data_IF_586513026984
#
_entry.id   IF_586513026984
#
_cell.length_a   1.000
_cell.length_b   1.000
_cell.length_c   1.000
_cell.angle_alpha   90.00
_cell.angle_beta   90.00
_cell.angle_gamma   90.00
#
_symmetry.space_group_name_H-M   'P 1'
#
loop_
_entity.id
_entity.type
_entity.pdbx_description
1 polymer ?
#
# COMPACT_ATOMS: atom_id res chain seq x y z
N UNK A 1 -16.69 18.69 -15.19
CA UNK A 1 -16.04 18.87 -13.95
C UNK A 1 -14.90 17.71 -14.12
N UNK A 2 -13.60 18.08 -13.56
CA UNK A 2 -12.19 17.19 -13.85
C UNK A 2 -12.21 16.75 -12.23
N UNK A 3 -13.19 15.49 -12.24
CA UNK A 3 -12.72 14.53 -10.80
C UNK A 3 -12.14 14.27 -10.38
N UNK A 4 -11.02 13.57 -11.01
CA UNK A 4 -9.86 13.33 -10.55
C UNK A 4 -8.99 13.57 -9.23
N UNK A 5 -9.31 15.06 -8.78
CA UNK A 5 -8.48 15.87 -7.58
C UNK A 5 -9.42 16.64 -6.92
N UNK A 6 -8.73 16.92 -5.67
CA UNK A 6 -9.61 16.92 -4.45
C UNK A 6 -8.31 17.96 -4.32
N UNK A 7 -9.17 19.24 -4.13
CA UNK A 7 -7.77 20.34 -2.83
C UNK A 7 -8.47 20.87 -1.55
N UNK A 8 -8.06 20.73 0.22
CA UNK A 8 -8.74 20.83 0.96
C UNK A 8 -8.03 20.61 1.63
N UNK A 9 -8.23 21.05 3.11
CA UNK A 9 -7.74 21.27 4.63
C UNK A 9 -7.48 22.47 4.63
N UNK A 10 -6.91 23.14 5.75
CA UNK A 10 -6.25 24.49 6.28
C UNK A 10 -5.03 23.99 7.05
N UNK A 11 -4.76 22.88 7.09
CA UNK A 11 -3.20 23.11 7.68
C UNK A 11 -1.93 23.39 7.26
N UNK A 12 -1.23 23.65 8.13
CA UNK A 12 0.23 24.23 7.40
C UNK A 12 1.42 23.75 6.95
N UNK A 13 0.93 21.79 7.20
CA UNK A 13 1.75 20.86 6.27
C UNK A 13 1.12 20.78 4.62
N UNK A 14 1.62 21.20 3.87
CA UNK A 14 0.71 20.71 2.37
C UNK A 14 1.47 19.44 1.87
N UNK A 15 0.19 18.83 1.90
CA UNK A 15 -0.09 16.68 1.29
C UNK A 15 -0.22 16.73 -0.09
N UNK A 16 0.67 16.03 -0.61
CA UNK A 16 -0.02 15.60 -1.82
C UNK A 16 0.00 13.88 -1.94
N UNK A 17 -1.29 13.25 -2.15
CA UNK A 17 -1.51 12.07 -2.43
C UNK A 17 -1.99 11.69 -3.71
N UNK A 18 -1.45 10.82 -3.84
CA UNK A 18 -1.40 10.30 -5.53
C UNK A 18 -2.26 8.98 -4.99
N UNK A 19 -3.53 8.55 -5.64
CA UNK A 19 -4.10 7.35 -5.90
C UNK A 19 -4.35 6.56 -5.88
N UNK A 20 -3.24 5.37 -6.99
CA UNK A 20 -3.88 4.78 -7.93
C UNK A 20 -4.13 3.23 -7.80
N UNK A 21 -5.22 3.06 -9.02
CA UNK A 21 -5.65 1.98 -8.69
C UNK A 21 -5.67 1.43 -9.88
N UNK A 22 -5.42 -0.15 -9.58
CA UNK A 22 -5.47 -1.38 -10.59
C UNK A 22 -6.92 -1.55 -11.79
N UNK A 23 -6.96 -1.50 -12.83
CA UNK A 23 -8.35 -1.00 -13.63
C UNK A 23 -8.18 -2.34 -14.47
N UNK A 24 -8.10 -3.27 -13.75
CA UNK A 24 -8.44 -4.67 -14.11
C UNK A 24 -10.15 -4.81 -13.82
N UNK A 25 -10.57 -6.26 -14.53
CA UNK A 25 -12.37 -5.84 -13.97
C UNK A 25 -13.00 -6.36 -12.60
N UNK A 26 -12.04 -7.21 -11.93
CA UNK A 26 -11.88 -7.44 -10.23
C UNK A 26 -11.37 -6.55 -9.38
N UNK A 27 -10.92 -4.65 -10.05
CA UNK A 27 -11.39 -4.36 -8.90
C UNK A 27 -12.13 -2.84 -9.25
N UNK A 28 -13.41 -3.41 -9.87
CA UNK A 28 -14.39 -2.34 -10.23
C UNK A 28 -15.08 -2.06 -9.68
N UNK A 29 -15.53 -2.60 -8.41
CA UNK A 29 -16.25 -2.51 -6.99
C UNK A 29 -15.44 -1.78 -5.65
N UNK A 30 -14.52 -1.78 -6.43
CA UNK A 30 -13.42 -0.98 -5.29
C UNK A 30 -13.21 0.23 -5.56
N UNK A 31 -12.98 0.55 -7.47
CA UNK A 31 -13.29 1.83 -7.49
C UNK A 31 -14.23 2.46 -7.06
N UNK A 32 -15.48 1.71 -7.64
CA UNK A 32 -16.97 2.40 -7.31
C UNK A 32 -16.90 2.80 -5.92
N UNK A 33 -16.95 2.06 -4.70
CA UNK A 33 -17.01 2.45 -3.68
C UNK A 33 -16.22 3.35 -2.98
N UNK A 34 -15.09 3.18 -3.53
CA UNK A 34 -13.95 4.08 -2.83
C UNK A 34 -14.77 5.51 -3.40
N UNK A 35 -14.74 5.94 -4.39
CA UNK A 35 -15.48 7.43 -5.16
C UNK A 35 -16.61 7.56 -4.88
N UNK A 36 -17.50 6.86 -3.48
CA UNK A 36 -18.63 7.63 -3.12
C UNK A 36 -18.23 8.04 -1.33
N UNK A 37 -16.96 7.28 -0.81
CA UNK A 37 -16.82 7.52 0.54
C UNK A 37 -15.17 8.75 0.33
N UNK A 38 -14.80 8.77 -0.69
CA UNK A 38 -13.76 9.55 -0.41
C UNK A 38 -13.48 10.99 0.32
N UNK A 39 -15.02 11.45 -0.59
CA UNK A 39 -15.12 12.68 0.28
C UNK A 39 -15.60 13.31 1.38
N UNK A 40 -16.05 11.83 2.19
CA UNK A 40 -16.45 11.96 3.46
C UNK A 40 -15.16 11.53 4.37
N UNK A 41 -14.41 10.37 3.87
CA UNK A 41 -13.42 10.32 4.62
C UNK A 41 -12.34 11.62 4.58
N UNK A 42 -12.08 12.10 3.28
CA UNK A 42 -11.00 13.27 3.28
C UNK A 42 -11.04 14.64 4.23
N UNK A 43 -12.91 14.62 4.50
CA UNK A 43 -13.33 15.73 5.69
C UNK A 43 -12.90 15.15 7.12
N UNK A 44 -13.27 13.23 7.10
CA UNK A 44 -13.11 12.89 8.74
C UNK A 44 -11.41 13.32 9.38
N UNK A 45 -10.74 12.77 7.95
CA UNK A 45 -9.10 12.77 8.22
C UNK A 45 -8.57 14.31 8.21
N UNK A 46 -9.23 15.22 7.32
CA UNK A 46 -8.71 16.62 8.04
C UNK A 46 -8.94 16.96 8.68
N UNK A 47 -9.95 16.85 9.60
CA UNK A 47 -10.50 16.80 10.87
C UNK A 47 -9.80 16.39 12.02
N UNK A 48 -8.94 15.38 12.37
CA UNK A 48 -7.72 14.44 13.06
C UNK A 48 -6.83 14.90 12.81
N UNK A 49 -6.27 15.33 11.35
CA UNK A 49 -4.78 15.60 10.99
C UNK A 49 -4.46 16.33 10.09
N UNK A 50 -4.60 18.06 10.38
CA UNK A 50 -5.12 18.67 9.35
C UNK A 50 -3.88 18.99 8.37
N UNK A 51 -3.86 19.08 7.22
CA UNK A 51 -3.27 19.29 5.94
C UNK A 51 -3.79 20.19 5.43
N UNK A 52 -2.69 20.55 4.28
CA UNK A 52 -3.49 21.13 3.06
C UNK A 52 -3.18 20.17 2.20
N UNK A 53 -3.98 19.57 1.53
CA UNK A 53 -4.28 17.78 1.15
C UNK A 53 -4.27 18.40 -0.28
N UNK A 54 -3.81 17.96 -1.25
CA UNK A 54 -4.12 17.72 -2.63
C UNK A 54 -4.00 16.09 -3.06
N UNK A 55 -5.30 16.01 -3.13
CA UNK A 55 -5.44 14.26 -3.59
C UNK A 55 -5.84 14.13 -5.25
N UNK A 56 -4.82 13.21 -5.69
CA UNK A 56 -5.00 13.02 -7.18
C UNK A 56 -5.68 11.61 -7.45
N UNK A 57 -6.71 11.06 -7.96
CA UNK A 57 -6.98 9.75 -8.36
C UNK A 57 -6.87 9.34 -9.88
N UNK A 58 -6.00 8.02 -9.72
CA UNK A 58 -5.32 7.56 -11.16
C UNK A 58 -5.91 6.22 -11.36
N UNK A 59 -6.19 5.58 -12.67
CA UNK A 59 -6.18 4.61 -12.99
C UNK A 59 -4.53 4.03 -13.60
N UNK A 60 -4.30 3.00 -12.79
CA UNK A 60 -2.78 2.61 -14.16
C UNK A 60 -3.05 3.17 -15.26
N UNK A 61 -3.44 2.30 -16.04
CA UNK A 61 -3.96 2.08 -17.54
C UNK A 61 -5.23 2.26 -18.12
N UNK A 62 -5.79 2.44 -17.18
CA UNK A 62 -7.66 2.71 -17.49
C UNK A 62 -8.25 3.60 -16.85
N UNK A 63 -9.95 3.65 -16.90
CA UNK A 63 -10.26 4.61 -16.15
C UNK A 63 -12.16 3.65 -15.96
N UNK A 64 -12.51 4.04 -15.22
CA UNK A 64 -13.57 3.62 -14.67
C UNK A 64 -14.96 4.78 -14.38
N UNK A 65 -16.06 5.02 -15.12
CA UNK A 65 -16.36 5.83 -15.66
C UNK A 65 -17.74 6.01 -14.52
N UNK A 66 -18.00 7.53 -14.06
CA UNK A 66 -18.72 7.64 -12.78
C UNK A 66 -18.02 7.57 -11.48
N UNK A 67 -16.85 7.36 -11.71
CA UNK A 67 -15.96 7.05 -10.61
C UNK A 67 -14.93 8.45 -10.32
N UNK A 68 -14.39 8.36 -8.97
CA UNK A 68 -12.70 9.48 -9.11
C UNK A 68 -11.51 9.04 -9.96
N UNK A 69 -11.84 7.36 -10.93
CA UNK A 69 -10.64 7.30 -11.43
C UNK A 69 -10.87 7.21 -13.37
N UNK A 70 -11.39 8.47 -13.50
CA UNK A 70 -11.74 8.86 -14.77
C UNK A 70 -10.44 9.43 -15.85
N UNK A 71 -9.72 8.90 -15.54
CA UNK A 71 -8.03 9.22 -16.17
C UNK A 71 -7.22 8.19 -15.67
N UNK A 72 -6.06 7.80 -16.73
CA UNK A 72 -5.13 7.17 -16.37
C UNK A 72 -3.55 8.09 -15.67
N UNK A 73 -3.13 6.93 -15.45
CA UNK A 73 -1.80 8.21 -14.70
C UNK A 73 -1.42 8.34 -15.95
N UNK A 74 -0.52 7.71 -16.84
CA UNK A 74 -0.18 8.25 -18.11
C UNK A 74 -1.03 9.36 -18.65
N UNK A 75 -1.95 9.17 -18.85
CA UNK A 75 -2.89 10.56 -19.24
C UNK A 75 -2.63 11.67 -18.74
N UNK A 76 -2.45 11.35 -17.03
CA UNK A 76 -2.43 12.96 -16.34
C UNK A 76 -0.92 13.13 -16.71
N UNK A 77 -0.08 12.28 -16.35
CA UNK A 77 1.36 12.85 -16.75
C UNK A 77 1.65 13.31 -17.97
N UNK A 78 1.04 13.26 -18.93
CA UNK A 78 1.61 13.07 -20.38
C UNK A 78 0.88 15.23 -20.16
N UNK A 79 -0.23 14.73 -19.95
CA UNK A 79 -1.03 16.31 -19.63
C UNK A 79 -0.47 17.42 -19.28
N UNK A 80 0.67 16.94 -17.92
CA UNK A 80 1.40 17.91 -17.31
C UNK A 80 2.38 18.22 -17.66
N UNK A 81 2.90 17.39 -19.41
CA UNK A 81 4.64 17.93 -20.02
C UNK A 81 5.09 16.82 -19.70
N UNK A 82 4.94 15.68 -19.03
CA UNK A 82 5.72 14.41 -19.31
C UNK A 82 5.95 13.62 -20.66
N UNK A 83 7.02 13.54 -21.43
CA UNK A 83 7.22 12.85 -22.35
C UNK A 83 6.97 11.41 -22.68
N UNK A 84 5.83 11.10 -22.95
CA UNK A 84 5.37 9.76 -23.25
C UNK A 84 6.60 8.52 -23.22
N UNK A 85 7.28 9.15 -24.53
CA UNK A 85 8.99 8.03 -24.13
C UNK A 85 9.65 7.92 -23.10
N UNK A 86 9.66 8.49 -21.88
CA UNK A 86 9.98 8.75 -20.68
C UNK A 86 9.15 8.05 -19.49
N UNK A 87 8.01 7.45 -20.12
CA UNK A 87 7.00 6.94 -19.27
C UNK A 87 7.74 5.45 -19.08
N UNK A 88 7.49 4.89 -18.18
CA UNK A 88 7.44 3.08 -17.85
C UNK A 88 6.20 2.46 -18.63
N UNK A 89 5.18 3.45 -18.79
CA UNK A 89 3.74 2.74 -18.84
C UNK A 89 3.72 1.82 -19.98
N UNK A 90 3.18 0.61 -20.06
CA UNK A 90 3.07 -0.24 -21.45
C UNK A 90 1.78 0.03 -22.27
N UNK A 91 2.09 0.04 -23.37
CA UNK A 91 0.98 0.27 -24.58
C UNK A 91 -0.03 -1.14 -23.93
N UNK A 92 -1.25 -1.40 -24.41
CA UNK A 92 -1.99 -2.90 -23.70
C UNK A 92 -0.93 -4.14 -24.85
N UNK A 93 -1.02 -5.03 -24.18
CA UNK A 93 -0.24 -5.89 -25.01
C UNK A 93 -1.08 -7.36 -24.21
N UNK A 94 -1.08 -8.43 -25.00
CA UNK A 94 -1.63 -9.61 -24.26
C UNK A 94 0.06 -10.44 -24.00
N UNK A 95 -0.45 -11.06 -22.56
CA UNK A 95 0.61 -12.18 -22.48
C UNK A 95 1.06 -13.57 -22.87
N UNK A 96 2.09 -14.00 -22.93
CA UNK A 96 2.75 -14.55 -24.02
C UNK A 96 2.10 -15.71 -24.00
N UNK A 97 1.03 -16.48 -23.55
CA UNK A 97 -0.02 -17.15 -23.41
C UNK A 97 -1.37 -16.74 -24.50
N UNK A 98 -0.85 -15.61 -24.94
CA UNK A 98 -2.18 -15.06 -25.99
C UNK A 98 -3.55 -14.48 -25.03
N UNK A 99 -3.33 -14.79 -23.73
CA UNK A 99 -4.75 -14.16 -22.97
C UNK A 99 -4.22 -12.65 -22.68
N UNK A 100 -5.34 -12.02 -22.05
CA UNK A 100 -5.84 -10.66 -21.53
C UNK A 100 -6.02 -10.77 -20.05
N UNK A 101 -4.61 -10.41 -19.46
CA UNK A 101 -5.07 -10.64 -18.01
C UNK A 101 -4.96 -9.49 -17.55
N UNK A 102 -5.80 -8.53 -18.29
CA UNK A 102 -5.71 -7.36 -17.69
C UNK A 102 -4.11 -5.96 -17.71
N UNK A 103 -3.22 -6.81 -18.03
CA UNK A 103 -1.58 -6.84 -18.36
C UNK A 103 -0.78 -5.16 -17.98
N UNK A 104 -0.73 -4.47 -18.83
CA UNK A 104 -0.54 -3.10 -18.82
C UNK A 104 -1.30 -2.44 -17.72
N UNK A 105 -2.35 -2.79 -17.13
CA UNK A 105 -3.93 -1.85 -16.18
C UNK A 105 -3.24 -2.50 -14.93
N UNK A 106 -2.28 -3.76 -14.61
CA UNK A 106 -1.98 -3.85 -13.08
C UNK A 106 -0.75 -3.96 -13.18
N UNK A 107 -0.15 -3.00 -13.72
CA UNK A 107 1.31 -2.14 -13.83
C UNK A 107 1.16 -1.49 -12.60
N UNK A 108 1.30 -1.83 -11.15
CA UNK A 108 1.41 -1.14 -10.03
C UNK A 108 3.18 -0.61 -9.59
N UNK A 109 3.87 -1.13 -10.25
CA UNK A 109 5.45 -0.63 -9.84
C UNK A 109 5.82 -0.01 -10.69
N UNK A 110 5.17 -0.15 -11.74
CA UNK A 110 5.41 1.54 -13.05
C UNK A 110 4.70 2.29 -13.31
N UNK A 111 3.65 2.34 -12.68
CA UNK A 111 2.96 3.16 -12.20
C UNK A 111 3.59 4.71 -10.85
N UNK A 112 3.91 3.69 -10.24
CA UNK A 112 4.71 4.14 -8.94
C UNK A 112 6.69 4.79 -9.33
N UNK A 113 6.73 4.48 -10.43
CA UNK A 113 7.99 4.69 -10.85
C UNK A 113 7.76 6.17 -11.57
N UNK A 114 6.56 6.18 -12.50
CA UNK A 114 5.99 6.82 -13.29
C UNK A 114 5.80 8.27 -12.56
N UNK A 115 4.42 8.29 -11.47
CA UNK A 115 4.27 9.30 -10.66
C UNK A 115 5.16 9.88 -9.97
N UNK A 116 6.23 9.03 -9.19
CA UNK A 116 7.08 9.56 -8.49
C UNK A 116 8.12 10.31 -9.23
N UNK A 117 8.60 10.25 -10.85
CA UNK A 117 9.30 10.89 -11.43
C UNK A 117 8.84 12.31 -12.04
N UNK A 118 7.77 12.04 -12.42
CA UNK A 118 6.79 13.18 -13.27
C UNK A 118 5.76 13.69 -12.86
N UNK A 119 4.71 13.38 -11.66
CA UNK A 119 4.06 14.29 -11.44
C UNK A 119 4.66 15.40 -10.86
N UNK A 120 3.37 16.43 -10.84
CA UNK A 120 3.71 17.63 -10.59
C UNK A 120 3.47 17.75 -8.91
N UNK A 121 4.37 17.65 -8.49
CA UNK A 121 4.46 17.43 -6.93
C UNK A 121 4.69 18.94 -6.63
N UNK A 122 4.32 19.40 -5.31
CA UNK A 122 4.42 21.07 -5.05
C UNK A 122 5.83 20.53 -4.19
N UNK A 123 6.32 21.67 -4.37
CA UNK A 123 8.30 21.91 -3.18
C UNK A 123 8.08 21.46 -2.30
N UNK A 124 7.03 21.83 -1.51
CA UNK A 124 7.30 21.86 0.08
C UNK A 124 6.01 20.49 0.91
N UNK A 125 5.18 20.36 -0.19
CA UNK A 125 4.40 18.80 0.38
C UNK A 125 5.56 17.79 0.62
N UNK A 126 4.89 17.56 1.86
CA UNK A 126 4.63 15.68 1.89
C UNK A 126 4.06 14.92 0.84
N UNK A 127 4.76 14.31 0.65
CA UNK A 127 4.44 12.75 -1.29
C UNK A 127 4.26 11.44 -0.68
N UNK A 128 3.04 11.32 -1.07
CA UNK A 128 2.54 9.80 -1.15
C UNK A 128 2.07 9.04 -2.12
N UNK A 129 2.16 8.07 -2.20
CA UNK A 129 1.24 7.23 -3.17
C UNK A 129 0.70 6.23 -2.33
N UNK A 130 -0.50 5.80 -3.01
CA UNK A 130 -1.14 4.86 -2.50
C UNK A 130 -1.72 4.12 -3.35
N UNK A 131 -1.62 2.86 -3.66
CA UNK A 131 -1.13 1.75 -5.01
C UNK A 131 -2.45 0.70 -4.26
N UNK A 132 -3.34 0.41 -5.07
CA UNK A 132 -4.61 -0.55 -5.15
C UNK A 132 -4.33 -1.24 -6.33
N UNK A 133 -3.91 -2.68 -5.81
CA UNK A 133 -4.80 -3.88 -6.72
C UNK A 133 -4.95 -5.05 -6.00
N UNK A 134 -5.21 -6.69 -6.71
CA UNK A 134 -5.39 -7.54 -5.98
C UNK A 134 -4.34 -8.77 -6.35
N UNK A 135 -3.76 -8.73 -7.65
CA UNK A 135 -2.56 -9.13 -8.22
C UNK A 135 -0.90 -9.06 -7.98
N UNK A 136 -0.55 -9.46 -9.02
CA UNK A 136 1.28 -9.15 -9.23
C UNK A 136 1.07 -7.78 -9.70
N UNK A 137 2.25 -6.79 -8.95
CA UNK A 137 2.26 -5.59 -9.62
C UNK A 137 3.24 -5.20 -10.93
N UNK A 138 3.32 -6.31 -11.70
CA UNK A 138 3.97 -5.85 -12.64
C UNK A 138 3.30 -6.92 -14.11
N UNK A 139 2.43 -6.39 -14.75
CA UNK A 139 1.71 -7.30 -15.38
C UNK A 139 0.29 -8.23 -15.20
N UNK A 140 0.20 -8.10 -13.68
CA UNK A 140 -0.68 -9.29 -12.99
C UNK A 140 -0.41 -10.14 -12.70
N UNK A 141 -1.45 -11.00 -12.18
CA UNK A 141 -1.34 -13.07 -12.26
C UNK A 141 -0.72 -12.83 -10.39
N UNK A 142 -0.86 -14.10 -9.94
CA UNK A 142 -0.67 -15.06 -8.98
C UNK A 142 0.66 -15.33 -9.24
N UNK A 143 1.43 -15.64 -9.69
CA UNK A 143 2.85 -16.15 -9.69
C UNK A 143 3.78 -15.13 -10.00
N UNK A 144 4.55 -14.70 -9.01
CA UNK A 144 5.88 -13.81 -8.39
C UNK A 144 7.05 -14.24 -9.51
N UNK A 145 7.48 -13.44 -10.47
CA UNK A 145 8.13 -13.43 -11.10
C UNK A 145 9.87 -12.81 -10.89
N UNK A 146 10.84 -13.12 -11.55
CA UNK A 146 11.99 -12.11 -11.44
C UNK A 146 11.65 -10.75 -11.57
N UNK A 147 10.96 -10.91 -12.90
CA UNK A 147 10.67 -9.43 -13.25
C UNK A 147 10.32 -8.55 -12.43
N UNK A 148 8.81 -8.97 -11.90
CA UNK A 148 8.04 -8.16 -10.83
C UNK A 148 8.89 -7.94 -9.86
N UNK A 149 9.74 -8.90 -9.29
CA UNK A 149 10.74 -8.57 -8.59
C UNK A 149 11.61 -7.05 -8.61
N UNK A 150 12.71 -7.35 -9.96
CA UNK A 150 13.45 -6.17 -10.17
C UNK A 150 12.46 -5.42 -10.65
N UNK A 151 11.28 -4.90 -11.13
CA UNK A 151 10.76 -4.16 -11.07
C UNK A 151 10.25 -3.18 -9.61
N UNK A 152 9.91 -3.73 -8.91
CA UNK A 152 9.33 -3.32 -7.68
C UNK A 152 10.88 -3.13 -6.94
N UNK A 153 11.76 -3.61 -6.97
CA UNK A 153 13.54 -2.49 -6.70
C UNK A 153 13.64 -1.22 -7.41
N UNK A 154 12.90 -1.28 -8.76
CA UNK A 154 12.99 -0.14 -9.39
C UNK A 154 12.27 0.86 -8.56
N UNK A 155 11.02 1.01 -8.36
CA UNK A 155 9.71 1.67 -7.67
C UNK A 155 10.15 1.62 -6.22
N UNK A 156 11.18 1.12 -5.59
CA UNK A 156 11.08 1.16 -4.35
C UNK A 156 12.49 2.21 -4.46
N UNK A 157 13.34 2.01 -5.07
CA UNK A 157 14.63 3.21 -5.27
C UNK A 157 14.24 4.21 -5.65
N UNK A 158 13.40 4.31 -6.47
CA UNK A 158 12.78 6.03 -7.48
C UNK A 158 11.68 6.13 -6.03
N UNK A 159 10.91 5.75 -5.09
CA UNK A 159 10.20 6.27 -4.01
C UNK A 159 11.10 7.07 -3.46
N UNK A 160 12.05 5.96 -3.06
CA UNK A 160 12.77 6.81 -1.91
C UNK A 160 13.86 7.60 -2.50
N UNK A 161 14.25 7.89 -3.50
CA UNK A 161 14.78 8.98 -4.23
C UNK A 161 14.25 10.14 -4.37
N UNK A 162 13.12 9.95 -4.24
CA UNK A 162 12.27 11.31 -4.80
C UNK A 162 11.63 11.94 -3.24
N UNK A 163 11.76 11.07 -2.29
CA UNK A 163 11.27 11.29 -0.84
C UNK A 163 9.46 11.05 -0.70
N UNK A 164 9.28 10.01 -1.47
CA UNK A 164 7.91 9.65 -1.27
C UNK A 164 7.73 8.22 -0.51
N UNK A 165 6.73 8.36 0.25
CA UNK A 165 5.74 7.10 0.57
C UNK A 165 4.71 6.53 -0.06
N UNK A 166 5.00 5.52 0.20
CA UNK A 166 4.46 4.14 -0.79
C UNK A 166 3.50 3.17 0.26
N UNK A 167 2.10 3.42 -0.03
CA UNK A 167 1.07 2.59 0.30
C UNK A 167 0.35 1.86 -0.27
N UNK A 168 0.55 0.55 -0.03
CA UNK A 168 -0.13 -0.48 -0.47
C UNK A 168 -1.42 -1.41 -0.52
N UNK A 169 -2.32 -1.02 -1.28
CA UNK A 169 -3.65 -1.84 -0.59
C UNK A 169 -3.82 -3.11 -1.74
N UNK A 170 -3.64 -4.69 -0.99
CA UNK A 170 -3.86 -6.27 -2.15
C UNK A 170 -5.35 -6.07 -1.25
N UNK A 171 -6.14 -5.89 -2.10
CA UNK A 171 -7.62 -6.48 -2.32
C UNK A 171 -7.44 -8.27 -1.99
N UNK A 172 -8.87 -8.58 -2.06
CA UNK A 172 -9.32 -10.43 -2.02
C UNK A 172 -9.80 -10.51 -3.15
N UNK A 173 -8.06 -11.49 -3.53
CA UNK A 173 -7.76 -12.14 -4.88
C UNK A 173 -9.49 -12.73 -5.14
N UNK A 174 -9.51 -12.86 -6.53
CA UNK A 174 -10.33 -13.30 -7.08
C UNK A 174 -9.56 -15.28 -7.52
N UNK A 175 -9.59 -15.94 -6.25
CA UNK A 175 -9.22 -17.75 -6.17
C UNK A 175 -10.13 -18.33 -7.26
N UNK A 176 -11.21 -18.24 -7.51
CA UNK A 176 -12.31 -19.19 -8.45
C UNK A 176 -11.04 -19.57 -9.61
N UNK A 177 -11.53 -21.01 -9.84
CA UNK A 177 -10.74 -22.08 -10.82
C UNK A 177 -10.78 -21.63 -12.37
N UNK A 178 -12.16 -20.71 -12.45
CA UNK A 178 -12.16 -19.89 -13.53
C UNK A 178 -11.53 -18.67 -13.70
N UNK A 179 -10.68 -18.01 -13.08
CA UNK A 179 -9.86 -16.86 -13.02
C UNK A 179 -8.90 -17.06 -13.23
N UNK A 180 -8.13 -16.82 -14.47
CA UNK A 180 -6.66 -16.98 -14.91
C UNK A 180 -5.56 -16.45 -13.91
N UNK A 181 -5.81 -15.61 -13.40
CA UNK A 181 -4.56 -14.82 -12.48
C UNK A 181 -4.92 -15.30 -11.16
N UNK A 182 -5.25 -16.32 -10.74
CA UNK A 182 -5.65 -16.56 -9.49
C UNK A 182 -4.24 -17.37 -8.99
N UNK A 183 -4.14 -17.47 -7.69
CA UNK A 183 -2.89 -18.16 -7.05
C UNK A 183 -3.09 -19.41 -6.96
N UNK A 184 -1.96 -19.97 -7.84
CA UNK A 184 -1.58 -21.38 -7.90
C UNK A 184 -1.72 -21.90 -6.52
N UNK A 185 -1.45 -21.70 -6.17
CA UNK A 185 -0.98 -22.02 -4.69
C UNK A 185 -1.02 -20.47 -3.00
N UNK A 186 -1.14 -21.30 -1.77
CA UNK A 186 -0.94 -20.46 -1.44
C UNK A 186 0.43 -19.99 -0.67
N UNK A 187 1.43 -20.21 -1.33
CA UNK A 187 2.94 -19.99 -1.37
C UNK A 187 3.03 -18.93 -2.44
N UNK A 188 2.73 -19.16 -3.33
CA UNK A 188 2.31 -18.13 -4.80
C UNK A 188 1.87 -16.83 -4.38
N UNK A 189 0.28 -17.10 -3.31
CA UNK A 189 -0.27 -15.63 -2.85
C UNK A 189 0.49 -14.99 -1.88
N UNK A 190 1.43 -15.45 -0.74
CA UNK A 190 2.14 -15.16 -0.05
C UNK A 190 3.58 -14.52 -0.50
N UNK A 191 4.03 -14.97 -1.86
CA UNK A 191 5.25 -14.59 -2.42
C UNK A 191 5.18 -13.28 -2.68
N UNK A 192 3.32 -12.90 -3.79
CA UNK A 192 2.85 -11.83 -3.95
C UNK A 192 2.90 -10.77 -3.23
N UNK A 193 2.32 -11.00 -1.84
CA UNK A 193 1.69 -10.55 -0.54
C UNK A 193 2.89 -9.88 -0.28
N UNK A 194 4.25 -10.71 -0.13
CA UNK A 194 5.64 -9.90 -0.02
C UNK A 194 6.13 -8.79 -0.51
N UNK A 195 5.70 -8.75 -1.62
CA UNK A 195 5.91 -7.80 -2.71
C UNK A 195 5.02 -6.04 -2.44
N UNK A 196 4.05 -6.54 -1.96
CA UNK A 196 3.33 -5.37 -1.85
C UNK A 196 3.65 -4.86 -0.17
N UNK A 197 4.16 -5.53 1.00
CA UNK A 197 4.48 -5.36 1.95
C UNK A 197 5.96 -4.86 1.97
N UNK A 198 6.91 -5.54 1.01
CA UNK A 198 8.11 -4.50 0.97
C UNK A 198 8.20 -3.57 0.29
N UNK A 199 7.32 -3.28 -1.09
CA UNK A 199 7.35 -1.89 -1.24
C UNK A 199 6.97 -0.95 -0.13
N UNK A 200 6.12 -1.21 0.37
CA UNK A 200 5.47 -0.25 1.45
C UNK A 200 6.33 -0.21 2.44
N UNK A 201 6.78 -1.33 3.01
CA UNK A 201 8.18 -1.19 4.05
C UNK A 201 9.30 -0.60 3.86
N UNK A 202 10.04 -0.70 2.49
CA UNK A 202 10.79 0.42 2.31
C UNK A 202 10.80 1.82 1.68
N UNK A 203 9.93 1.86 1.61
CA UNK A 203 9.35 3.59 1.22
C UNK A 203 8.79 4.14 2.47
N UNK A 204 8.92 3.47 3.54
CA UNK A 204 8.51 4.03 4.72
C UNK A 204 7.03 4.15 4.89
N UNK A 205 6.02 3.38 4.11
CA UNK A 205 4.59 3.38 4.73
C UNK A 205 3.96 2.08 4.69
N UNK A 206 2.83 1.60 5.03
CA UNK A 206 2.07 0.74 5.16
C UNK A 206 1.69 -0.33 4.27
N UNK A 207 1.42 -1.35 4.35
CA UNK A 207 0.67 -2.79 3.61
C UNK A 207 -0.83 -2.86 4.25
N UNK A 208 -1.47 -3.36 3.40
CA UNK A 208 -2.76 -3.68 3.76
C UNK A 208 -3.57 -4.18 3.04
N UNK A 209 -3.44 -5.54 4.12
CA UNK A 209 -3.82 -6.85 3.00
C UNK A 209 -5.15 -7.69 3.61
N UNK A 210 -5.77 -8.23 2.32
CA UNK A 210 -6.95 -8.98 1.99
C UNK A 210 -8.01 -7.90 3.23
N UNK A 211 -8.07 -6.80 3.03
CA UNK A 211 -9.19 -5.78 3.74
C UNK A 211 -10.09 -5.99 2.50
N UNK A 212 -10.75 -6.82 3.87
CA UNK A 212 -12.23 -6.79 2.79
C UNK A 212 -13.30 -5.68 3.22
N UNK A 213 -13.80 -4.70 2.02
CA UNK A 213 -14.91 -4.13 2.24
C UNK A 213 -14.84 -2.24 2.50
N UNK A 214 -15.50 -1.83 2.79
CA UNK A 214 -15.83 -0.26 2.40
C UNK A 214 -15.81 -0.04 3.67
N UNK A 215 -15.49 -0.58 4.82
CA UNK A 215 -15.90 0.20 6.46
C UNK A 215 -13.95 -0.18 6.86
N UNK A 216 -13.54 -0.52 6.18
CA UNK A 216 -11.58 -0.99 6.23
C UNK A 216 -11.35 0.17 5.78
N UNK A 217 -11.76 0.51 4.18
CA UNK A 217 -11.07 1.34 3.16
C UNK A 217 -11.10 2.82 3.91
N UNK A 218 -12.40 3.28 4.47
CA UNK A 218 -11.76 4.81 4.58
C UNK A 218 -11.07 4.98 6.33
N UNK A 219 -10.92 3.87 6.86
CA UNK A 219 -9.77 3.85 7.70
C UNK A 219 -8.37 3.62 7.02
N UNK A 220 -7.93 2.90 6.39
CA UNK A 220 -6.90 2.99 5.74
C UNK A 220 -6.60 3.97 5.30
N UNK A 221 -7.57 5.01 4.41
CA UNK A 221 -7.11 6.22 4.15
C UNK A 221 -6.71 7.18 4.92
N UNK A 222 -7.44 7.51 6.07
CA UNK A 222 -7.63 7.93 7.33
C UNK A 222 -6.04 7.83 7.62
N UNK A 223 -5.76 6.46 7.86
CA UNK A 223 -3.96 6.18 8.37
C UNK A 223 -3.33 6.95 7.84
N UNK A 224 -3.54 6.77 6.29
CA UNK A 224 -2.36 7.43 5.27
C UNK A 224 -2.08 8.51 5.51
N UNK A 225 -3.48 9.33 5.30
CA UNK A 225 -3.10 10.87 5.58
C UNK A 225 -2.78 11.51 6.83
N UNK A 226 -2.79 10.83 7.82
CA UNK A 226 -2.04 10.74 9.37
C UNK A 226 -0.61 10.78 9.23
N UNK A 227 -0.70 9.04 8.60
CA UNK A 227 1.24 8.75 8.86
C UNK A 227 2.02 9.90 7.64
N UNK A 228 1.24 10.05 6.84
CA UNK A 228 2.07 11.18 5.49
C UNK A 228 2.54 12.97 5.78
N UNK A 229 1.89 12.68 7.22
CA UNK A 229 2.22 14.24 8.19
C UNK A 229 3.59 14.03 8.05
N UNK A 230 4.24 12.76 8.14
CA UNK A 230 5.54 12.55 8.81
C UNK A 230 6.70 12.45 7.22
N UNK A 231 8.29 12.98 7.44
CA UNK A 231 8.20 13.06 6.12
C UNK A 231 8.60 11.33 5.99
N UNK A 232 9.31 10.17 5.02
CA UNK A 232 9.85 9.05 5.19
C UNK A 232 10.90 9.33 5.77
N UNK A 233 11.29 8.09 6.61
CA UNK A 233 12.64 7.84 7.00
C UNK A 233 13.75 7.92 5.77
N UNK A 234 14.52 8.34 5.99
CA UNK A 234 16.00 8.63 4.72
C UNK A 234 16.65 7.39 5.55
N UNK A 235 16.92 6.19 4.01
CA UNK A 235 17.76 5.03 3.75
C UNK A 235 18.91 5.64 4.95
N UNK A 236 19.27 5.29 5.72
CA UNK A 236 20.50 5.72 6.20
C UNK A 236 21.89 4.66 4.96
N UNK A 237 22.14 5.75 4.74
CA UNK A 237 23.03 5.01 3.85
C UNK A 237 24.38 4.75 4.97
N UNK A 238 24.28 4.62 6.12
CA UNK A 238 25.44 4.58 7.14
C UNK A 238 25.57 3.11 6.99
N UNK A 239 26.65 2.36 6.35
CA UNK A 239 26.96 0.55 7.17
C UNK A 239 26.07 0.51 8.62
N UNK A 240 25.73 -0.72 8.21
CA UNK A 240 24.90 -1.45 8.97
C UNK A 240 26.17 -1.89 10.29
N UNK A 241 26.18 -0.70 11.28
CA UNK A 241 27.23 -0.42 12.01
C UNK A 241 26.55 -1.33 13.56
N UNK A 242 27.12 -2.32 14.40
CA UNK A 242 26.25 -2.61 15.16
C UNK A 242 26.31 -2.10 15.98
N UNK A 243 27.00 -1.09 16.32
CA UNK A 243 26.72 0.13 17.34
C UNK A 243 25.19 0.38 17.23
N UNK A 244 24.73 0.93 16.22
CA UNK A 244 23.02 1.44 15.96
C UNK A 244 22.08 0.10 17.35
N UNK A 245 22.38 -1.20 16.59
CA UNK A 245 21.60 -2.60 17.16
C UNK A 245 22.45 -2.23 19.14
N UNK A 246 23.55 -2.65 18.98
CA UNK A 246 23.82 -2.30 20.41
C UNK A 246 22.90 -0.64 21.29
N UNK A 247 23.33 0.18 20.36
CA UNK A 247 22.95 1.24 21.43
C UNK A 247 21.05 1.04 21.80
N UNK A 248 20.40 0.49 20.59
CA UNK A 248 19.16 0.63 21.07
C UNK A 248 18.39 -1.17 21.55
N UNK A 249 19.32 -1.82 22.09
CA UNK A 249 19.38 -3.36 22.43
C UNK A 249 18.88 -3.10 24.03
N UNK A 250 19.09 -2.19 24.72
CA UNK A 250 18.36 -1.66 26.18
C UNK A 250 17.17 -1.86 25.97
N UNK A 251 16.46 -0.83 25.20
CA UNK A 251 15.20 -0.72 24.79
C UNK A 251 14.70 -1.77 24.22
N UNK A 252 14.87 -2.68 23.14
CA UNK A 252 14.75 -3.99 22.52
C UNK A 252 14.26 -5.04 23.58
N UNK A 253 15.42 -5.15 24.60
CA UNK A 253 15.45 -5.98 26.02
C UNK A 253 14.14 -5.65 26.74
N UNK A 254 13.92 -4.39 27.21
CA UNK A 254 13.09 -3.91 27.73
C UNK A 254 11.09 -4.14 26.92
N UNK A 255 11.80 -3.88 26.16
CA UNK A 255 10.50 -4.59 24.68
C UNK A 255 9.73 -5.58 25.42
N UNK A 256 10.80 -6.34 25.07
CA UNK A 256 10.82 -8.15 25.12
C UNK A 256 10.44 -8.38 26.22
N UNK A 257 10.74 -8.14 27.51
CA UNK A 257 11.21 -8.01 28.58
C UNK A 257 9.07 -7.58 29.31
N UNK A 258 8.82 -6.09 28.92
CA UNK A 258 7.21 -5.99 29.24
C UNK A 258 6.21 -6.98 28.53
N UNK A 259 6.81 -7.51 27.05
CA UNK A 259 5.80 -8.34 26.50
C UNK A 259 6.17 -9.50 27.04
N UNK A 260 6.69 -10.28 28.02
CA UNK A 260 7.22 -11.26 28.61
C UNK A 260 5.85 -11.40 29.79
N UNK A 261 6.29 -10.39 30.59
CA UNK A 261 5.53 -9.83 32.00
C UNK A 261 3.89 -9.83 31.22
N UNK A 262 3.37 -9.29 30.21
CA UNK A 262 2.57 -9.33 30.08
C UNK A 262 2.02 -10.68 29.98
N UNK A 263 2.26 -11.78 28.68
CA UNK A 263 2.53 -12.74 28.83
C UNK A 263 2.16 -13.88 29.55
N UNK A 264 3.06 -13.64 30.94
CA UNK A 264 2.90 -13.84 31.71
C UNK A 264 1.99 -13.89 33.10
N UNK A 265 1.54 -12.76 32.88
CA UNK A 265 0.27 -11.83 33.81
C UNK A 265 -1.05 -12.76 32.76
N UNK A 266 -1.23 -12.64 31.87
CA UNK A 266 -2.12 -13.15 31.04
C UNK A 266 -2.12 -14.74 31.20
N UNK A 267 -1.02 -15.53 31.31
CA UNK A 267 -0.77 -17.25 31.46
C UNK A 267 -1.27 -17.04 32.92
N UNK A 268 -1.22 -16.33 34.05
CA UNK A 268 -1.32 -16.50 35.69
C UNK A 268 -2.64 -16.05 35.35
N UNK A 269 -3.34 -15.31 34.95
CA UNK A 269 -4.88 -15.01 34.78
C UNK A 269 -5.78 -15.88 34.35
N UNK A 270 -5.68 -16.66 33.26
CA UNK A 270 -6.30 -18.23 32.88
C UNK A 270 -5.87 -19.22 33.84
N UNK A 271 -4.75 -19.03 34.27
CA UNK A 271 -4.20 -20.33 35.08
C UNK A 271 -3.57 -20.05 36.39
N UNK A 272 -4.36 -19.48 37.71
CA UNK A 272 -3.69 -18.95 38.98
C UNK A 272 -2.65 -20.19 39.86
N UNK A 273 -1.46 -20.27 39.24
CA UNK A 273 -0.41 -20.47 40.44
C UNK A 273 -0.51 -20.57 41.69
N UNK A 274 -1.81 -21.43 42.01
CA UNK A 274 -1.58 -21.37 43.61
C UNK A 274 -0.84 -22.15 43.92
N UNK A 275 0.07 -21.76 44.70
CA UNK A 275 1.26 -22.46 45.61
C UNK A 275 0.53 -23.29 46.83
N UNK A 276 -0.44 -24.28 46.67
CA UNK A 276 -0.14 -25.48 47.20
C UNK A 276 -1.01 -26.55 46.37
N UNK A 277 -0.70 -28.03 46.09
CA UNK A 277 -1.23 -29.23 45.89
C UNK A 277 -2.02 -29.31 44.76
N UNK A 278 -1.29 -30.26 43.95
CA UNK A 278 -1.42 -31.21 42.38
C UNK A 278 -1.71 -30.95 41.30
N UNK A 279 -1.21 -30.86 40.43
CA UNK A 279 -1.55 -30.71 38.74
C UNK A 279 -2.96 -31.35 38.50
N UNK A 280 -3.77 -30.32 38.28
CA UNK A 280 -4.87 -31.04 37.63
C UNK A 280 -5.30 -30.41 36.49
N UNK A 281 -5.33 -31.54 35.60
CA UNK A 281 -5.21 -31.06 34.02
C UNK A 281 -6.77 -30.58 33.38
N UNK A 282 -6.99 -29.40 33.74
CA UNK A 282 -8.06 -28.79 34.00
C UNK A 282 -7.75 -27.37 32.90
N UNK A 283 -6.62 -26.94 33.36
CA UNK A 283 -5.96 -25.69 32.38
C UNK A 283 -6.04 -25.64 30.82
N UNK A 284 -7.68 -25.71 30.21
CA UNK A 284 -7.78 -25.52 28.66
C UNK A 284 -8.25 -23.82 28.74
N UNK A 285 -7.60 -23.53 27.66
CA UNK A 285 -7.92 -22.31 27.12
C UNK A 285 -8.97 -22.86 26.11
N UNK A 286 -10.18 -21.41 26.43
CA UNK A 286 -11.63 -21.59 26.08
C UNK A 286 -11.10 -21.11 24.91
N UNK A 287 -11.15 -21.14 23.33
CA UNK A 287 -11.29 -20.67 22.51
C UNK A 287 -12.53 -19.64 22.44
#
# INVERSE_FOLDING_TARGET
>A
MNTSQIVTGNGQIALDLVVVIDTSGSMADEAGDLSKQIDATIEAASAKCPSHLRATFLGIEGTWANTKFDQSASEYLIKIGANERDLQARLPFKESDGQDHAGNKEDLCRAVIDISKHFDWRDDARRAIFVLGDEGMEGGGGILTRAAIAKNNEAISVAQERGIKVYTYQGTPDDSPTNLDRFPTLADRDNVTREYERLAKETDGRAYIYTTGIANFSLVLQEILCDSLTPPVKPDKGLLNCDAVCDNLPLIINTVNTLSDIINKTINSCCPIDSDTKHDDSCQCKH
#
